data_IF_858895477624
#
_entry.id   IF_858895477624
#
_cell.length_a   1.000
_cell.length_b   1.000
_cell.length_c   1.000
_cell.angle_alpha   90.00
_cell.angle_beta   90.00
_cell.angle_gamma   90.00
#
_symmetry.space_group_name_H-M   'P 1'
#
loop_
_entity.id
_entity.type
_entity.pdbx_description
1 polymer ?
#
# COMPACT_ATOMS: atom_id res chain seq x y z
N UNK A 1 0.27 10.02 18.08
CA UNK A 1 1.14 10.91 17.86
C UNK A 1 2.44 9.85 16.64
N UNK A 2 1.93 9.64 15.50
CA UNK A 2 2.02 8.83 14.60
C UNK A 2 3.47 8.92 13.84
N UNK A 3 3.91 10.36 13.49
CA UNK A 3 4.14 11.17 12.58
C UNK A 3 5.20 11.99 13.23
N UNK A 4 6.52 12.13 12.28
CA UNK A 4 7.16 13.25 12.86
C UNK A 4 7.82 13.57 11.54
N UNK A 5 9.00 15.20 11.85
CA UNK A 5 10.01 15.07 10.75
C UNK A 5 11.68 15.59 11.40
N UNK A 6 12.30 15.84 10.45
CA UNK A 6 13.13 15.89 10.94
C UNK A 6 13.28 17.45 10.78
N UNK A 7 14.24 18.63 11.43
CA UNK A 7 14.56 19.42 11.28
C UNK A 7 16.14 19.58 11.22
N UNK A 8 16.50 20.11 9.88
CA UNK A 8 17.80 20.28 9.77
C UNK A 8 18.50 21.81 10.26
N UNK A 9 19.40 21.78 11.38
CA UNK A 9 19.89 23.52 11.05
C UNK A 9 20.87 23.35 11.64
N UNK A 10 21.97 24.05 10.59
CA UNK A 10 23.08 24.79 10.40
C UNK A 10 23.61 25.45 10.96
N UNK A 11 24.67 25.59 11.64
CA UNK A 11 25.44 26.95 12.33
C UNK A 11 26.50 26.92 11.38
N UNK A 12 26.80 28.24 11.22
CA UNK A 12 29.03 28.63 10.89
C UNK A 12 29.39 28.79 11.52
N UNK A 13 30.67 28.74 11.86
CA UNK A 13 31.27 29.86 12.60
C UNK A 13 31.47 31.15 12.38
N UNK A 14 31.30 31.62 13.29
CA UNK A 14 31.77 33.51 13.52
C UNK A 14 32.85 33.97 13.89
N UNK A 15 33.56 35.10 13.57
CA UNK A 15 34.03 35.77 13.41
C UNK A 15 35.13 35.35 14.65
N UNK A 16 34.81 34.81 15.85
CA UNK A 16 35.85 34.25 16.72
C UNK A 16 35.71 32.69 16.72
N UNK A 17 35.45 32.34 15.26
CA UNK A 17 35.59 30.39 15.23
C UNK A 17 34.78 29.93 16.01
N UNK A 18 33.24 30.83 16.41
CA UNK A 18 32.32 29.68 17.23
C UNK A 18 30.98 29.53 16.55
N UNK A 19 30.61 28.63 16.62
CA UNK A 19 29.33 28.17 15.60
C UNK A 19 28.08 28.59 15.82
N UNK A 20 27.72 29.85 15.81
CA UNK A 20 26.96 30.93 15.91
C UNK A 20 26.06 31.37 15.04
N UNK A 21 26.23 31.21 13.96
CA UNK A 21 25.67 32.26 12.48
C UNK A 21 24.37 30.41 11.86
N UNK A 22 23.47 30.79 12.70
CA UNK A 22 22.58 29.64 11.72
C UNK A 22 22.05 30.06 10.44
N UNK A 23 21.84 28.70 9.28
CA UNK A 23 21.35 29.29 8.47
C UNK A 23 19.94 28.96 8.52
N UNK A 24 19.16 28.78 6.80
CA UNK A 24 17.73 28.24 7.16
C UNK A 24 17.67 27.20 7.75
N UNK A 25 16.90 26.59 8.69
CA UNK A 25 16.38 25.47 8.90
C UNK A 25 15.59 24.89 7.21
N UNK A 26 16.28 23.77 7.27
CA UNK A 26 15.39 22.58 6.36
C UNK A 26 14.38 21.25 7.07
N UNK A 27 13.41 21.31 6.68
CA UNK A 27 12.53 20.32 7.04
C UNK A 27 12.20 19.05 6.29
N UNK A 28 12.23 18.11 6.84
CA UNK A 28 12.26 16.49 6.16
C UNK A 28 10.61 16.17 5.56
N UNK A 29 10.33 15.68 4.78
CA UNK A 29 9.13 15.20 4.85
C UNK A 29 8.71 14.07 5.77
N UNK A 30 7.51 14.38 6.01
CA UNK A 30 6.69 13.71 6.97
C UNK A 30 7.44 11.62 7.29
N UNK A 31 7.94 11.40 8.18
CA UNK A 31 8.18 10.14 8.26
C UNK A 31 6.90 9.76 9.57
N UNK A 32 6.57 9.01 8.91
CA UNK A 32 5.25 7.74 9.90
C UNK A 32 5.64 6.72 10.40
N UNK A 33 5.46 6.45 11.81
CA UNK A 33 5.72 5.46 12.54
C UNK A 33 5.50 3.74 11.98
N UNK A 34 6.74 3.29 11.28
CA UNK A 34 6.20 1.77 11.05
C UNK A 34 5.33 0.88 11.51
N UNK A 35 5.65 1.31 12.67
CA UNK A 35 4.78 0.18 13.91
C UNK A 35 2.64 0.99 13.85
N UNK A 36 2.91 1.97 13.09
CA UNK A 36 1.59 2.91 13.55
C UNK A 36 0.48 2.57 12.06
N UNK A 37 1.91 2.05 10.99
CA UNK A 37 1.40 2.07 9.38
C UNK A 37 1.55 0.79 9.05
N UNK A 38 1.44 -0.54 9.78
CA UNK A 38 1.96 -1.54 9.35
C UNK A 38 1.85 -2.48 7.90
N UNK A 39 2.74 -2.84 7.70
CA UNK A 39 3.32 -3.11 6.13
C UNK A 39 1.97 -3.77 5.68
N UNK A 40 1.87 -3.89 5.11
CA UNK A 40 -0.33 -4.11 4.17
C UNK A 40 0.61 -4.95 3.44
N UNK A 41 0.41 -6.33 3.86
CA UNK A 41 1.32 -7.65 3.07
C UNK A 41 0.16 -8.65 3.07
N UNK A 42 -0.41 -9.14 2.07
CA UNK A 42 -1.07 -10.55 1.31
C UNK A 42 -0.31 -11.59 1.82
N UNK A 43 -0.88 -12.59 3.06
CA UNK A 43 -0.08 -13.75 3.33
C UNK A 43 -0.12 -14.56 2.65
N UNK A 44 -1.37 -14.77 2.50
CA UNK A 44 -1.99 -16.01 1.11
C UNK A 44 -3.23 -15.75 0.90
N UNK A 45 -3.53 -16.48 -0.60
CA UNK A 45 -4.54 -16.45 -0.98
C UNK A 45 -5.51 -17.66 -0.48
N UNK A 46 -7.05 -17.20 -0.98
CA UNK A 46 -7.51 -18.86 -0.97
C UNK A 46 -7.15 -19.41 -2.44
N UNK A 47 -7.24 -18.94 -3.18
CA UNK A 47 -7.69 -18.99 -4.70
C UNK A 47 -6.30 -18.55 -5.40
N UNK A 48 -5.29 -19.10 -6.55
CA UNK A 48 -4.70 -18.38 -7.10
C UNK A 48 -5.01 -18.15 -8.74
N UNK A 49 -5.81 -18.71 -9.06
CA UNK A 49 -6.76 -18.74 -10.73
C UNK A 49 -8.53 -18.15 -10.18
N UNK A 50 -9.10 -17.52 -11.75
CA UNK A 50 -10.26 -17.42 -11.38
C UNK A 50 -11.03 -17.46 -12.95
N UNK A 51 -11.98 -16.99 -13.12
CA UNK A 51 -12.57 -16.65 -14.48
C UNK A 51 -11.95 -15.30 -14.58
N UNK A 52 -12.15 -15.08 -16.03
CA UNK A 52 -11.61 -14.22 -16.45
C UNK A 52 -12.54 -13.13 -16.78
N UNK A 53 -14.08 -13.70 -16.69
CA UNK A 53 -15.05 -12.77 -16.39
C UNK A 53 -15.31 -11.89 -15.12
N UNK A 54 -14.76 -12.72 -13.95
CA UNK A 54 -14.64 -11.72 -12.56
C UNK A 54 -16.05 -12.82 -11.69
N UNK A 55 -16.22 -12.17 -10.71
CA UNK A 55 -17.24 -12.80 -9.74
C UNK A 55 -16.46 -14.08 -9.29
N UNK A 56 -15.16 -14.21 -9.11
CA UNK A 56 -14.60 -15.39 -8.25
C UNK A 56 -14.56 -14.53 -6.91
N UNK A 57 -14.72 -15.47 -5.89
CA UNK A 57 -15.23 -14.83 -4.14
C UNK A 57 -13.94 -15.04 -4.05
N UNK A 58 -12.76 -14.81 -3.29
CA UNK A 58 -11.26 -14.92 -2.89
C UNK A 58 -11.51 -14.39 -1.33
N UNK A 59 -11.06 -15.05 -0.49
CA UNK A 59 -10.56 -14.66 0.64
C UNK A 59 -9.01 -14.55 0.92
N UNK A 60 -8.47 -13.21 1.20
CA UNK A 60 -6.86 -12.91 1.51
C UNK A 60 -7.04 -12.53 3.02
N UNK A 61 -5.51 -13.83 3.15
CA UNK A 61 -5.12 -13.53 4.63
C UNK A 61 -4.18 -12.16 4.58
N UNK A 62 -4.13 -11.31 5.14
CA UNK A 62 -3.32 -10.12 5.18
C UNK A 62 -2.64 -10.04 6.78
N UNK A 63 -1.50 -9.16 6.68
CA UNK A 63 -1.18 -8.58 7.77
C UNK A 63 -2.02 -7.36 8.51
N UNK A 64 -1.89 -6.96 9.83
CA UNK A 64 -2.83 -5.90 10.28
C UNK A 64 -3.15 -4.42 9.21
N UNK A 65 -4.28 -4.80 8.56
CA UNK A 65 -5.15 -3.52 7.78
C UNK A 65 -5.46 -3.05 8.88
N UNK A 66 -5.69 -1.31 8.42
CA UNK A 66 -6.15 -0.13 8.44
C UNK A 66 -8.18 -0.33 8.62
N UNK A 67 -9.13 0.24 9.40
CA UNK A 67 -10.33 -0.03 9.11
C UNK A 67 -10.45 1.14 8.42
N UNK A 68 -9.77 1.77 8.11
CA UNK A 68 -10.57 3.27 6.94
C UNK A 68 -9.74 2.56 5.83
N UNK A 69 -10.48 2.06 4.56
CA UNK A 69 -10.14 2.22 3.29
C UNK A 69 -9.43 1.03 2.80
N UNK A 70 -9.61 -0.18 2.93
CA UNK A 70 -8.90 -0.92 2.44
C UNK A 70 -9.43 -1.19 0.77
N UNK A 71 -8.51 -1.24 -0.04
CA UNK A 71 -8.89 -1.30 -1.52
C UNK A 71 -8.22 -2.51 -1.89
N UNK A 72 -8.64 -3.56 -2.72
CA UNK A 72 -6.98 -4.03 -3.52
C UNK A 72 -7.31 -4.39 -4.85
N UNK A 73 -6.80 -4.40 -5.29
CA UNK A 73 -6.25 -3.83 -7.14
C UNK A 73 -5.55 -4.98 -7.48
N UNK A 74 -6.38 -5.18 -9.21
CA UNK A 74 -5.68 -6.68 -9.20
C UNK A 74 -4.88 -5.71 -10.83
N UNK A 75 -3.85 -5.88 -11.22
CA UNK A 75 -3.09 -5.77 -12.16
C UNK A 75 -2.10 -6.63 -12.75
N UNK A 76 -2.07 -5.84 -14.27
CA UNK A 76 -1.27 -6.33 -14.91
C UNK A 76 0.66 -5.82 -15.58
N UNK A 77 1.24 -6.56 -16.31
CA UNK A 77 2.29 -5.89 -17.12
C UNK A 77 2.12 -4.63 -18.33
N UNK A 78 0.76 -5.12 -18.80
CA UNK A 78 0.48 -4.02 -19.67
C UNK A 78 -0.18 -2.82 -19.56
N UNK A 79 -0.74 -2.87 -17.90
CA UNK A 79 -0.91 -1.14 -17.62
C UNK A 79 -2.31 -1.42 -17.05
N UNK A 80 -3.06 -2.52 -17.02
CA UNK A 80 -4.80 -2.82 -16.56
C UNK A 80 -4.53 -3.15 -15.36
N UNK A 81 -5.67 -2.35 -14.81
CA UNK A 81 -5.89 -2.28 -13.11
C UNK A 81 -7.68 -2.12 -13.08
N UNK A 82 -7.63 -3.02 -12.29
CA UNK A 82 -9.00 -2.88 -12.07
C UNK A 82 -9.38 -3.14 -10.41
N UNK A 83 -10.11 -2.88 -9.47
CA UNK A 83 -10.70 -2.87 -8.23
C UNK A 83 -11.76 -4.32 -7.90
N UNK A 84 -10.98 -4.90 -6.75
CA UNK A 84 -11.94 -6.07 -6.65
C UNK A 84 -13.07 -5.32 -5.59
N UNK A 85 -14.34 -5.95 -5.62
CA UNK A 85 -15.27 -5.38 -4.79
C UNK A 85 -15.08 -5.86 -3.55
N UNK A 86 -14.55 -5.06 -2.45
CA UNK A 86 -14.32 -5.48 -0.92
C UNK A 86 -15.99 -6.10 -0.44
N UNK A 87 -16.17 -6.94 0.20
CA UNK A 87 -17.05 -7.30 0.69
C UNK A 87 -17.16 -7.69 2.33
N UNK A 88 -16.14 -7.78 2.61
CA UNK A 88 -15.95 -8.45 4.21
C UNK A 88 -14.05 -7.93 4.75
N UNK A 89 -13.81 -7.03 5.68
CA UNK A 89 -12.82 -7.10 6.56
C UNK A 89 -12.98 -7.90 7.86
N UNK A 90 -12.59 -8.99 7.65
CA UNK A 90 -12.41 -9.69 8.93
C UNK A 90 -11.52 -9.29 10.16
N UNK A 91 -11.58 -9.18 11.04
CA UNK A 91 -10.79 -8.20 11.76
C UNK A 91 -9.30 -7.98 11.97
N UNK A 92 -9.59 -7.33 10.99
CA UNK A 92 -8.17 -6.26 9.78
C UNK A 92 -7.40 -7.29 9.96
N UNK A 93 -7.32 -8.47 9.54
CA UNK A 93 -6.28 -10.01 9.29
C UNK A 93 -6.64 -10.39 7.86
N UNK A 94 -8.20 -10.47 7.41
CA UNK A 94 -8.52 -11.01 6.25
C UNK A 94 -9.15 -9.87 5.72
N UNK A 95 -9.33 -10.00 4.53
CA UNK A 95 -10.13 -9.54 3.19
C UNK A 95 -11.00 -10.65 2.58
N UNK A 96 -12.30 -10.42 2.53
CA UNK A 96 -13.31 -11.39 1.24
C UNK A 96 -13.60 -10.48 0.59
N UNK A 97 -13.24 -11.02 -0.89
CA UNK A 97 -13.02 -9.94 -1.95
C UNK A 97 -13.62 -10.73 -3.08
N UNK A 98 -14.51 -10.02 -3.96
CA UNK A 98 -14.66 -10.68 -5.33
C UNK A 98 -14.24 -10.18 -6.72
N UNK A 99 -13.40 -11.04 -7.73
CA UNK A 99 -12.75 -10.60 -8.70
C UNK A 99 -13.21 -9.74 -9.37
N UNK A 100 -12.37 -8.89 -9.96
CA UNK A 100 -13.16 -7.99 -11.37
C UNK A 100 -12.85 -8.38 -12.90
N UNK A 101 -13.52 -8.40 -13.23
CA UNK A 101 -13.36 -8.92 -14.67
C UNK A 101 -12.20 -8.22 -15.37
N UNK A 102 -11.03 -9.40 -15.98
CA UNK A 102 -10.19 -9.16 -16.84
C UNK A 102 -10.60 -8.42 -18.15
N UNK A 103 -9.60 -7.24 -18.40
CA UNK A 103 -9.39 -6.28 -19.87
C UNK A 103 -10.43 -7.41 -20.92
N UNK A 104 -10.11 -8.63 -20.75
CA UNK A 104 -10.83 -9.20 -21.78
C UNK A 104 -11.62 -10.61 -21.03
N UNK A 105 -13.02 -10.21 -20.95
CA UNK A 105 -13.59 -10.91 -20.73
C UNK A 105 -14.12 -12.79 -20.97
N UNK A 106 -13.56 -12.19 -22.25
CA UNK A 106 -13.80 -13.77 -23.44
C UNK A 106 -12.67 -14.58 -23.72
N UNK A 107 -11.38 -14.05 -23.07
CA UNK A 107 -10.18 -14.65 -23.41
C UNK A 107 -10.28 -16.38 -23.04
N UNK A 108 -9.76 -17.06 -23.65
CA UNK A 108 -9.82 -18.67 -23.40
C UNK A 108 -8.28 -18.83 -22.72
N UNK A 109 -6.93 -18.13 -23.07
CA UNK A 109 -6.10 -17.82 -23.16
C UNK A 109 -5.62 -17.88 -21.23
N UNK A 110 -4.30 -18.99 -20.46
CA UNK A 110 -4.34 -18.03 -18.85
C UNK A 110 -3.32 -17.10 -19.39
N UNK A 111 -3.93 -16.24 -18.56
CA UNK A 111 -3.33 -15.07 -18.39
C UNK A 111 -2.56 -14.62 -16.78
N UNK A 112 -1.57 -14.51 -16.48
CA UNK A 112 -1.20 -13.97 -14.96
C UNK A 112 -0.91 -12.77 -14.83
N UNK A 113 -2.12 -12.41 -13.64
CA UNK A 113 -2.48 -10.98 -12.95
C UNK A 113 -1.54 -11.01 -11.73
N UNK A 114 -1.32 -9.97 -10.99
CA UNK A 114 -1.05 -9.63 -9.41
C UNK A 114 -1.76 -8.68 -9.01
N UNK A 115 -1.98 -8.99 -7.43
CA UNK A 115 -3.03 -8.13 -6.02
C UNK A 115 -2.02 -7.22 -5.98
N UNK A 116 -2.58 -6.12 -5.65
CA UNK A 116 -1.83 -5.25 -4.65
C UNK A 116 -3.01 -4.67 -3.57
#
# INVERSE_FOLDING_TARGET
LNSVRLAFQVFLPDQAGQMRMPLRAVVSDVINDKKAMGELAIVRASHCSGSARGGTQLILLTEKVSREEVTVIFYDHTGWKAPATVILVHKQVAIVAETPPYRDPSTTDHVNVSIN
#
